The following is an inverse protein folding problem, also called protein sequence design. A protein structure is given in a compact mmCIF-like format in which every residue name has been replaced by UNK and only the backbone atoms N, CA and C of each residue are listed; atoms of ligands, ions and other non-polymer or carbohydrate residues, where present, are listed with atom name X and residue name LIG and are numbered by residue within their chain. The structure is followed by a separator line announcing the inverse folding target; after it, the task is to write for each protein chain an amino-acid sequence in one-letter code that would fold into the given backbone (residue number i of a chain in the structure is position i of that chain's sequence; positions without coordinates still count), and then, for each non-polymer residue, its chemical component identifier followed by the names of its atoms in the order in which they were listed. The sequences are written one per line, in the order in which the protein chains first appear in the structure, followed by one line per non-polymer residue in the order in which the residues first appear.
data_IF_094487229127
#
_entry.id   IF_094487229127
#
_cell.length_a   1.000
_cell.length_b   1.000
_cell.length_c   1.000
_cell.angle_alpha   90.00
_cell.angle_beta   90.00
_cell.angle_gamma   90.00
#
_symmetry.space_group_name_H-M   'P 1'
#
loop_
_entity.id
_entity.type
_entity.pdbx_description
1 polymer ?
#
# COMPACT_ATOMS: atom_id res chain seq x y z
N UNK A 1 13.17 -26.50 28.17
CA UNK A 1 13.96 -27.34 29.58
C UNK A 1 12.87 -27.33 30.46
N UNK A 2 11.85 -27.80 30.48
CA UNK A 2 11.68 -28.41 32.34
C UNK A 2 10.84 -29.87 32.16
N UNK A 3 11.63 -30.82 32.91
CA UNK A 3 10.49 -32.21 32.72
C UNK A 3 10.31 -32.26 34.16
N UNK A 4 8.53 -32.84 34.12
CA UNK A 4 8.52 -34.12 34.99
C UNK A 4 7.41 -34.58 35.14
N UNK A 5 6.76 -35.94 35.42
CA UNK A 5 5.83 -37.05 35.34
C UNK A 5 5.11 -37.20 36.16
N UNK A 6 3.57 -38.06 35.98
CA UNK A 6 2.89 -38.98 37.06
C UNK A 6 1.82 -38.80 36.29
N UNK A 7 0.99 -40.03 35.81
CA UNK A 7 0.30 -41.27 35.62
C UNK A 7 -0.76 -40.74 36.95
N UNK A 8 -2.10 -41.64 36.06
CA UNK A 8 -3.30 -41.38 36.74
C UNK A 8 -4.42 -41.66 36.23
N UNK A 9 -4.67 -42.76 35.99
CA UNK A 9 -6.08 -43.60 35.15
C UNK A 9 -7.38 -42.65 35.72
N UNK A 10 -8.21 -41.96 34.63
CA UNK A 10 -9.85 -42.11 34.81
C UNK A 10 -10.32 -41.91 33.17
N UNK A 11 -10.30 -43.00 32.51
CA UNK A 11 -11.15 -42.61 31.41
C UNK A 11 -12.88 -42.13 31.52
N UNK A 12 -13.00 -41.08 31.59
CA UNK A 12 -14.10 -40.32 31.92
C UNK A 12 -14.11 -39.79 29.97
N UNK A 13 -15.06 -40.41 29.54
CA UNK A 13 -15.50 -39.81 28.40
C UNK A 13 -16.22 -38.23 28.11
N UNK A 14 -14.65 -37.37 28.52
CA UNK A 14 -15.39 -35.97 28.30
C UNK A 14 -15.71 -35.72 26.70
N UNK A 15 -16.49 -35.47 26.42
CA UNK A 15 -16.66 -34.78 25.11
C UNK A 15 -15.85 -33.40 24.83
N UNK A 16 -14.88 -33.57 24.37
CA UNK A 16 -14.06 -32.69 23.83
C UNK A 16 -14.83 -31.81 22.74
N UNK A 17 -15.40 -30.45 23.18
CA UNK A 17 -16.04 -29.88 22.70
C UNK A 17 -14.83 -29.25 21.75
N UNK A 18 -14.22 -29.71 20.29
CA UNK A 18 -13.83 -28.82 19.14
C UNK A 18 -14.27 -27.73 19.42
N UNK A 19 -13.15 -26.78 19.91
CA UNK A 19 -13.25 -25.71 19.87
C UNK A 19 -12.90 -25.36 18.30
N UNK A 20 -14.02 -24.93 17.41
CA UNK A 20 -13.86 -24.99 16.08
C UNK A 20 -13.07 -23.67 15.99
N UNK A 21 -11.43 -24.14 15.46
CA UNK A 21 -10.90 -22.98 15.73
C UNK A 21 -11.54 -21.82 15.00
N UNK A 22 -11.83 -20.25 15.59
CA UNK A 22 -12.63 -19.03 14.80
C UNK A 22 -11.15 -19.22 13.88
N UNK A 23 -11.75 -19.98 12.87
CA UNK A 23 -10.91 -19.10 11.28
C UNK A 23 -11.47 -17.72 11.23
N UNK A 24 -11.56 -16.92 12.01
CA UNK A 24 -11.98 -15.40 11.72
C UNK A 24 -11.52 -14.88 10.71
N UNK A 25 -12.38 -14.05 10.01
CA UNK A 25 -11.97 -13.67 8.75
C UNK A 25 -11.13 -12.23 9.38
N UNK A 26 -9.72 -12.16 8.84
CA UNK A 26 -8.63 -11.01 9.31
C UNK A 26 -9.68 -9.54 9.52
N UNK A 27 -9.78 -9.53 10.89
CA UNK A 27 -10.21 -8.01 11.16
C UNK A 27 -9.65 -6.84 10.68
N UNK A 28 -10.47 -5.59 9.92
CA UNK A 28 -10.13 -4.97 9.29
C UNK A 28 -10.31 -3.55 10.20
N UNK A 29 -9.13 -2.56 10.22
CA UNK A 29 -8.82 -1.72 10.40
C UNK A 29 -8.87 -0.59 10.03
N UNK A 30 -9.50 0.92 9.90
CA UNK A 30 -9.80 1.56 9.32
C UNK A 30 -8.49 2.55 9.46
N UNK A 31 -7.73 3.26 8.23
CA UNK A 31 -6.77 3.85 8.65
C UNK A 31 -7.05 5.29 7.87
N UNK A 32 -7.90 5.57 7.60
CA UNK A 32 -8.80 6.85 7.67
C UNK A 32 -9.77 7.41 8.01
N UNK A 33 -9.54 8.18 9.58
CA UNK A 33 -10.98 8.42 10.39
C UNK A 33 -12.43 9.11 9.45
N UNK A 34 -12.10 9.47 8.44
CA UNK A 34 -13.48 10.25 7.75
C UNK A 34 -13.26 11.69 8.25
N UNK A 35 -12.69 12.43 9.04
CA UNK A 35 -13.08 14.03 9.73
C UNK A 35 -11.41 14.31 9.67
N UNK A 36 -10.27 14.24 9.79
CA UNK A 36 -8.90 14.68 9.44
C UNK A 36 -7.87 13.87 8.70
N UNK A 37 -6.75 14.29 9.12
CA UNK A 37 -5.47 13.39 8.83
C UNK A 37 -4.34 12.73 10.10
N UNK A 38 -5.54 12.62 10.65
CA UNK A 38 -4.85 11.77 11.94
C UNK A 38 -4.24 10.87 11.88
N UNK A 39 -3.04 9.99 12.43
CA UNK A 39 -2.54 8.94 11.87
C UNK A 39 -1.61 9.26 10.97
N UNK A 40 -1.09 10.34 10.12
CA UNK A 40 -0.90 10.52 9.00
C UNK A 40 -0.01 11.72 8.99
N UNK A 41 0.98 11.92 8.25
CA UNK A 41 1.96 13.01 7.59
C UNK A 41 2.13 13.04 6.27
N UNK A 42 2.35 14.54 6.40
CA UNK A 42 2.91 14.70 4.45
C UNK A 42 4.09 15.09 4.66
N UNK A 43 4.85 14.15 3.55
CA UNK A 43 6.14 13.72 2.62
C UNK A 43 6.26 14.99 1.50
N UNK A 44 6.40 16.24 1.74
CA UNK A 44 6.52 17.20 0.30
C UNK A 44 7.62 17.73 -0.17
N UNK A 45 8.62 17.63 -1.06
CA UNK A 45 9.47 17.93 -1.51
C UNK A 45 9.74 19.39 -1.26
N UNK A 46 8.85 20.35 -1.78
CA UNK A 46 8.87 21.41 -1.69
C UNK A 46 8.85 22.23 -0.56
N UNK A 47 8.66 21.50 0.78
CA UNK A 47 8.45 21.72 2.46
C UNK A 47 9.94 21.66 2.75
N UNK A 48 11.00 21.10 1.89
CA UNK A 48 12.07 20.26 2.76
C UNK A 48 12.68 21.62 2.79
N UNK A 49 13.35 21.87 3.89
CA UNK A 49 14.54 22.46 4.71
C UNK A 49 13.23 23.30 5.67
N UNK A 50 11.87 23.04 6.01
CA UNK A 50 11.67 24.11 6.86
C UNK A 50 10.39 25.31 5.73
N UNK A 51 10.18 25.24 4.38
CA UNK A 51 9.97 26.19 3.65
C UNK A 51 7.85 25.71 3.85
N UNK A 52 7.55 26.74 4.02
CA UNK A 52 6.08 26.37 4.06
C UNK A 52 4.83 26.63 2.69
N UNK A 53 4.92 25.71 2.79
CA UNK A 53 3.79 25.30 1.50
C UNK A 53 2.51 24.97 1.57
N UNK A 54 1.30 25.51 0.46
CA UNK A 54 -0.09 24.99 0.66
C UNK A 54 -0.04 23.50 0.76
N UNK A 55 -0.98 22.94 1.52
CA UNK A 55 -1.18 21.87 1.44
C UNK A 55 -1.73 20.82 0.78
N UNK A 56 -0.83 19.77 0.44
CA UNK A 56 -1.13 19.04 -0.75
C UNK A 56 -2.21 18.08 -0.99
N UNK A 57 -2.65 17.82 0.34
CA UNK A 57 -3.43 16.56 0.77
C UNK A 57 -4.53 17.58 2.02
N UNK A 58 -5.89 17.04 1.98
CA UNK A 58 -7.14 17.78 2.53
C UNK A 58 -8.18 16.83 2.60
N UNK A 59 -8.93 17.31 4.00
CA UNK A 59 -10.87 16.53 3.96
C UNK A 59 -11.27 17.02 3.32
N UNK A 60 -12.35 16.62 3.11
CA UNK A 60 -13.45 17.07 2.73
C UNK A 60 -14.62 16.20 2.43
N UNK A 61 -15.79 16.58 2.92
CA UNK A 61 -17.50 15.87 2.66
C UNK A 61 -16.61 14.49 3.00
N UNK A 62 -16.04 14.24 4.11
CA UNK A 62 -15.68 12.86 4.54
C UNK A 62 -14.84 11.81 4.29
N UNK A 63 -14.19 12.75 2.69
CA UNK A 63 -12.81 11.99 1.89
C UNK A 63 -11.67 12.40 2.06
N UNK A 64 -11.01 11.27 1.93
CA UNK A 64 -9.30 12.25 2.11
C UNK A 64 -8.61 12.73 0.08
N UNK A 65 -8.65 13.71 0.08
CA UNK A 65 -8.73 14.59 -1.27
C UNK A 65 -7.02 14.90 -1.29
N UNK A 66 -6.92 14.29 -2.52
CA UNK A 66 -5.32 15.10 -2.80
C UNK A 66 -5.12 16.04 -3.81
N UNK A 67 -4.33 17.00 -4.05
CA UNK A 67 -4.74 18.27 -4.75
C UNK A 67 -4.03 18.51 -5.75
N UNK A 68 -2.64 17.20 -5.77
CA UNK A 68 -1.40 17.05 -6.66
C UNK A 68 -0.90 18.26 -7.25
N UNK A 69 -0.98 19.27 -5.97
CA UNK A 69 -0.34 20.51 -5.84
C UNK A 69 0.01 21.49 -4.92
N UNK A 70 1.33 21.19 -4.20
CA UNK A 70 2.54 20.72 -4.31
C UNK A 70 2.68 19.02 -4.44
N UNK A 71 3.04 18.45 -4.76
CA UNK A 71 3.30 17.20 -5.16
C UNK A 71 3.95 16.61 -4.00
N UNK A 72 3.70 15.40 -3.43
CA UNK A 72 3.94 14.93 -2.09
C UNK A 72 3.26 13.49 -2.32
N UNK A 73 3.73 13.13 -0.76
CA UNK A 73 2.95 11.88 -0.35
C UNK A 73 2.15 12.06 1.15
N UNK A 74 1.31 11.11 1.47
CA UNK A 74 0.51 11.02 2.44
C UNK A 74 0.85 9.89 3.69
N UNK A 75 1.50 9.55 4.33
CA UNK A 75 2.16 8.87 4.62
C UNK A 75 1.57 8.66 6.35
N UNK A 76 1.54 7.02 6.59
CA UNK A 76 0.85 6.95 7.76
C UNK A 76 2.24 6.91 8.79
N UNK A 77 1.62 7.12 10.06
CA UNK A 77 2.49 6.81 11.47
C UNK A 77 2.93 6.13 11.32
N UNK A 78 1.75 4.98 11.65
CA UNK A 78 2.09 3.40 11.61
C UNK A 78 2.94 3.15 10.66
N UNK A 79 3.76 1.59 11.20
CA UNK A 79 4.01 0.67 9.89
C UNK A 79 3.54 -0.48 9.85
N UNK A 80 3.43 -1.62 8.78
CA UNK A 80 2.49 -2.02 8.94
C UNK A 80 3.02 -3.41 8.02
N UNK A 81 2.92 -4.54 8.25
CA UNK A 81 3.65 -6.03 7.41
C UNK A 81 2.21 -7.07 7.37
N UNK A 82 2.12 -7.41 6.24
CA UNK A 82 1.47 -9.04 6.38
C UNK A 82 -0.48 -8.35 6.28
N UNK A 83 -0.76 -7.47 5.14
CA UNK A 83 -2.04 -7.04 5.46
C UNK A 83 -2.54 -7.39 4.28
N UNK A 84 -3.71 -7.07 4.01
CA UNK A 84 -4.77 -6.78 2.95
C UNK A 84 -5.05 -5.36 2.70
N UNK A 85 -4.59 -4.66 1.58
CA UNK A 85 -5.04 -3.40 1.85
C UNK A 85 -6.13 -3.34 0.40
N UNK A 86 -7.64 -2.54 0.74
CA UNK A 86 -8.82 -1.98 0.37
C UNK A 86 -8.48 -0.55 0.85
N UNK A 87 -9.06 -0.04 -0.87
CA UNK A 87 -9.27 1.58 -0.84
C UNK A 87 -9.86 1.67 -2.25
N UNK A 88 -11.27 2.44 -1.61
CA UNK A 88 -12.00 2.75 -2.71
C UNK A 88 -11.37 4.36 -3.18
N UNK A 89 -11.49 4.55 -4.70
CA UNK A 89 -10.80 6.00 -5.19
C UNK A 89 -11.78 6.27 -6.18
N UNK A 90 -11.89 7.67 -6.74
CA UNK A 90 -12.69 8.14 -8.09
C UNK A 90 -11.69 9.51 -8.62
N UNK A 91 -11.98 9.60 -9.58
CA UNK A 91 -11.83 10.85 -9.76
C UNK A 91 -12.38 12.18 -10.15
N UNK A 92 -12.85 12.78 -9.29
CA UNK A 92 -13.42 14.32 -9.13
C UNK A 92 -13.48 14.96 -10.38
N UNK A 93 -12.26 15.04 -11.06
CA UNK A 93 -12.40 15.70 -12.35
C UNK A 93 -12.02 14.98 -13.33
N UNK A 94 -11.26 15.75 -14.53
CA UNK A 94 -9.66 14.97 -14.88
C UNK A 94 -9.60 13.88 -14.83
N UNK A 95 -9.23 12.60 -15.02
CA UNK A 95 -8.37 11.67 -14.85
C UNK A 95 -7.31 12.35 -14.77
N UNK A 96 -5.87 12.05 -14.23
CA UNK A 96 -4.92 12.01 -13.86
C UNK A 96 -4.09 10.73 -13.73
N UNK A 97 -2.64 11.36 -12.34
CA UNK A 97 -2.09 10.53 -11.93
C UNK A 97 -1.79 10.43 -10.23
N UNK A 98 -2.29 9.00 -9.61
CA UNK A 98 -1.57 8.98 -8.23
C UNK A 98 -1.60 7.95 -8.56
N UNK A 99 -1.36 6.83 -7.21
CA UNK A 99 -0.77 6.15 -7.00
C UNK A 99 -0.90 5.41 -4.90
N UNK A 100 -0.95 4.42 -4.96
CA UNK A 100 -0.52 3.95 -3.54
C UNK A 100 0.67 3.61 -3.47
N UNK A 101 1.88 4.04 -2.40
CA UNK A 101 2.86 3.38 -2.17
C UNK A 101 2.87 2.57 -0.98
N UNK A 102 3.03 1.09 -1.14
CA UNK A 102 3.20 0.45 0.27
C UNK A 102 4.78 0.25 0.13
N UNK A 103 5.16 -0.22 1.51
CA UNK A 103 6.31 -0.17 2.17
C UNK A 103 7.13 0.97 1.71
N UNK A 104 6.32 2.13 1.75
CA UNK A 104 7.46 3.12 2.13
C UNK A 104 8.63 3.52 2.88
N UNK A 105 9.95 3.77 2.81
CA UNK A 105 10.73 4.19 3.69
C UNK A 105 11.94 5.16 3.45
N UNK A 106 12.42 5.04 2.57
CA UNK A 106 13.57 6.15 2.51
C UNK A 106 13.04 7.36 1.84
N UNK A 107 12.90 8.45 2.39
CA UNK A 107 12.44 9.26 1.46
C UNK A 107 13.25 9.70 0.27
N UNK A 108 12.95 10.57 -0.72
CA UNK A 108 13.69 11.39 -1.69
C UNK A 108 14.51 10.25 -2.47
N UNK A 109 14.21 8.78 -2.09
CA UNK A 109 14.85 7.58 -2.62
C UNK A 109 15.35 7.73 -4.58
N UNK A 110 14.16 8.01 -5.03
CA UNK A 110 13.93 8.18 -6.63
C UNK A 110 13.88 9.96 -7.20
N UNK A 111 14.31 10.44 -7.66
CA UNK A 111 14.07 11.84 -8.49
C UNK A 111 13.99 13.07 -7.25
N UNK A 112 14.65 12.44 -6.29
CA UNK A 112 14.51 13.42 -5.51
C UNK A 112 13.02 13.59 -4.76
N UNK A 113 11.60 12.81 -4.79
CA UNK A 113 10.24 12.81 -4.99
C UNK A 113 9.95 11.85 -4.16
N UNK A 114 10.17 10.41 -4.64
CA UNK A 114 9.24 9.21 -4.12
C UNK A 114 10.35 8.70 -2.72
N UNK A 115 9.67 7.97 -2.20
CA UNK A 115 10.34 7.19 -1.15
C UNK A 115 10.54 5.89 -1.91
N UNK A 116 11.67 5.41 -1.67
CA UNK A 116 11.74 3.73 -1.23
C UNK A 116 10.70 3.06 -1.12
N UNK A 117 9.55 2.05 -2.52
CA UNK A 117 8.24 1.60 -1.90
C UNK A 117 8.27 0.87 -3.19
N UNK A 118 7.04 0.31 -3.26
CA UNK A 118 6.29 -0.52 -4.58
C UNK A 118 4.99 0.60 -4.81
N UNK A 119 4.41 1.35 -6.02
CA UNK A 119 3.65 1.72 -6.18
C UNK A 119 2.30 0.68 -6.86
N UNK A 120 1.31 0.79 -6.05
CA UNK A 120 0.22 0.30 -6.91
C UNK A 120 -0.61 1.47 -7.57
N UNK A 121 -0.22 1.52 -9.14
CA UNK A 121 -0.32 2.54 -9.61
C UNK A 121 -2.16 2.79 -9.88
N UNK A 122 -2.55 3.97 -9.97
CA UNK A 122 -3.76 4.58 -9.98
C UNK A 122 -3.61 5.65 -11.19
N UNK A 123 -2.67 5.91 -12.05
CA UNK A 123 -2.76 6.58 -13.43
C UNK A 123 -3.74 6.01 -14.54
N UNK A 124 -4.50 6.88 -14.61
CA UNK A 124 -5.93 6.88 -16.06
C UNK A 124 -5.28 5.75 -17.02
N UNK A 125 -6.05 4.46 -17.49
CA UNK A 125 -5.47 3.48 -17.91
C UNK A 125 -4.76 2.57 -17.45
N UNK A 126 -3.90 2.78 -16.68
CA UNK A 126 -2.89 1.83 -15.61
C UNK A 126 -3.00 1.53 -14.36
N UNK A 127 -4.26 1.28 -14.18
CA UNK A 127 -4.57 1.15 -12.74
C UNK A 127 -4.06 -0.23 -12.24
N UNK A 128 -3.53 -0.92 -11.33
CA UNK A 128 -3.28 -1.79 -11.23
C UNK A 128 -2.00 -2.22 -11.60
N UNK A 129 -1.11 -1.35 -11.79
CA UNK A 129 0.34 -1.58 -12.63
C UNK A 129 1.16 -1.50 -11.43
N UNK A 130 2.45 -2.15 -10.98
CA UNK A 130 2.95 -2.08 -10.14
C UNK A 130 4.38 -0.90 -10.74
N UNK A 131 4.84 0.06 -10.24
CA UNK A 131 6.13 0.41 -10.64
C UNK A 131 7.33 0.50 -9.15
N UNK A 132 8.38 -0.34 -9.51
CA UNK A 132 9.48 -0.55 -8.81
C UNK A 132 10.21 0.87 -8.28
N UNK A 133 10.45 1.12 -7.01
CA UNK A 133 11.16 2.78 -6.67
C UNK A 133 11.74 2.04 -5.63
N UNK A 134 13.41 1.83 -5.52
CA UNK A 134 14.19 1.07 -4.90
C UNK A 134 13.77 0.23 -4.00
N UNK A 135 12.29 -0.45 -4.00
CA UNK A 135 11.91 -1.28 -3.95
C UNK A 135 11.49 -2.60 -4.66
N UNK A 136 12.18 -3.84 -4.93
CA UNK A 136 11.54 -4.85 -6.16
C UNK A 136 10.40 -5.90 -5.60
N UNK A 137 9.51 -6.13 -6.26
CA UNK A 137 8.89 -7.31 -6.42
C UNK A 137 8.77 -8.20 -7.51
N UNK A 138 8.43 -9.26 -6.98
CA UNK A 138 8.49 -10.76 -8.08
C UNK A 138 6.53 -11.00 -8.47
N UNK A 139 5.90 -11.33 -9.60
CA UNK A 139 5.07 -11.65 -9.75
C UNK A 139 4.85 -12.49 -10.95
N UNK A 140 3.95 -13.55 -11.02
CA UNK A 140 3.37 -14.40 -12.05
C UNK A 140 3.56 -13.44 -13.90
N UNK A 141 4.46 -14.29 -14.45
CA UNK A 141 4.56 -14.01 -16.27
C UNK A 141 5.22 -12.60 -15.77
N UNK A 142 6.69 -12.80 -15.34
CA UNK A 142 7.63 -11.00 -15.13
C UNK A 142 7.77 -10.70 -16.95
N UNK A 143 8.17 -12.24 -17.52
CA UNK A 143 8.96 -11.53 -18.76
C UNK A 143 7.83 -10.78 -19.96
N UNK A 144 6.59 -11.23 -19.81
CA UNK A 144 5.58 -10.64 -20.02
C UNK A 144 4.99 -9.19 -19.80
N UNK A 145 5.34 -9.35 -18.48
CA UNK A 145 4.32 -7.78 -17.46
C UNK A 145 5.97 -6.97 -17.67
N UNK A 146 7.13 -7.07 -17.60
CA UNK A 146 8.13 -6.38 -17.34
C UNK A 146 9.23 -6.47 -18.19
N UNK A 147 8.92 -7.16 -19.16
CA UNK A 147 10.22 -7.28 -20.65
C UNK A 147 11.40 -8.20 -19.69
N UNK A 148 12.88 -8.17 -20.75
CA UNK A 148 14.03 -8.57 -20.53
C UNK A 148 14.12 -8.75 -19.48
N UNK A 149 14.58 -10.00 -18.77
CA UNK A 149 15.38 -9.88 -17.37
C UNK A 149 16.46 -8.78 -17.29
N UNK A 150 17.48 -9.17 -17.72
CA UNK A 150 18.65 -8.21 -17.80
C UNK A 150 18.22 -6.90 -17.73
N UNK A 151 17.06 -6.04 -18.27
CA UNK A 151 16.73 -4.90 -17.92
C UNK A 151 15.77 -4.58 -16.65
N UNK A 152 15.70 -5.30 -15.99
CA UNK A 152 14.76 -5.22 -15.02
C UNK A 152 15.82 -4.64 -13.63
N UNK A 153 15.00 -3.83 -12.41
CA UNK A 153 15.43 -3.26 -11.72
C UNK A 153 14.37 -2.09 -11.40
N UNK A 154 14.83 -1.17 -9.96
CA UNK A 154 14.14 -0.77 -8.56
C UNK A 154 14.65 1.02 -8.91
N UNK A 155 15.45 1.00 -10.25
CA UNK A 155 16.25 2.67 -10.43
C UNK A 155 16.19 3.18 -11.82
N UNK A 156 16.27 4.45 -11.92
CA UNK A 156 16.39 5.27 -13.50
C UNK A 156 17.60 4.30 -14.13
N UNK A 157 16.70 3.96 -15.48
CA UNK A 157 17.06 3.82 -16.90
C UNK A 157 16.55 2.14 -16.63
N UNK A 158 15.94 1.45 -15.78
CA UNK A 158 15.44 0.03 -15.42
C UNK A 158 14.60 -0.03 -16.49
N UNK A 159 14.03 -1.26 -16.19
CA UNK A 159 12.63 -1.66 -16.11
C UNK A 159 11.89 -1.49 -14.95
N UNK A 160 11.34 -0.42 -14.47
CA UNK A 160 10.61 -0.45 -13.22
C UNK A 160 9.31 -0.89 -13.33
N UNK A 161 8.35 -0.80 -14.46
CA UNK A 161 7.04 -1.03 -14.44
C UNK A 161 6.36 -2.52 -14.68
N UNK A 162 5.56 -3.18 -13.79
CA UNK A 162 4.72 -4.21 -14.41
C UNK A 162 3.90 -3.93 -14.49
N UNK A 163 3.16 -4.55 -15.36
CA UNK A 163 1.90 -4.38 -15.83
C UNK A 163 1.23 -5.37 -15.07
N UNK A 164 -0.30 -4.34 -14.84
CA UNK A 164 -1.27 -5.06 -14.36
C UNK A 164 -2.42 -6.57 -15.20
N UNK A 165 -2.87 -7.46 -14.65
CA UNK A 165 -3.33 -8.44 -16.11
C UNK A 165 -5.03 -8.23 -15.82
N UNK A 166 -5.89 -6.96 -15.88
CA UNK A 166 -6.52 -6.62 -15.56
C UNK A 166 -7.20 -5.56 -16.42
N UNK A 167 -7.16 -5.51 -17.92
CA UNK A 167 -7.57 -4.36 -18.99
C UNK A 167 -8.64 -3.80 -17.98
N UNK A 168 -9.27 -2.52 -18.31
CA UNK A 168 -10.67 -1.83 -18.33
C UNK A 168 -11.21 -2.22 -16.82
N UNK A 169 -10.33 -1.94 -15.43
CA UNK A 169 -10.79 -2.00 -14.23
C UNK A 169 -11.12 -1.20 -13.44
N UNK A 170 -11.36 0.34 -14.74
CA UNK A 170 -11.45 1.57 -14.42
C UNK A 170 -12.42 1.47 -14.57
N UNK A 171 -13.32 2.76 -13.76
CA UNK A 171 -14.77 3.44 -13.77
C UNK A 171 -14.36 4.37 -14.31
N UNK A 172 -15.16 5.19 -15.01
CA UNK A 172 -15.83 6.55 -15.85
C UNK A 172 -14.88 7.54 -14.58
N UNK A 173 -14.56 8.73 -14.98
CA UNK A 173 -14.47 9.40 -13.49
C UNK A 173 -15.71 9.99 -13.73
N UNK A 174 -16.24 10.62 -12.17
CA UNK A 174 -17.55 10.24 -11.50
C UNK A 174 -17.62 9.66 -9.85
#
# INVERSE_FOLDING_TARGET
MVLLVTSGCLLLCSCESLTARNSGAPESIPLFNGEDLGGWYADVPAADGGKEVAPSFVVRDGMLVSLGKPQGHLITEQSYSDYQLVVEYRWAGKPGNCGILVHASTPRRLYKMFPQSIECQLYAGNAGDFWCIGEDIHVDDMIARRGPAEKWGVDEGKSRRILNLTDGSENPAG
#
